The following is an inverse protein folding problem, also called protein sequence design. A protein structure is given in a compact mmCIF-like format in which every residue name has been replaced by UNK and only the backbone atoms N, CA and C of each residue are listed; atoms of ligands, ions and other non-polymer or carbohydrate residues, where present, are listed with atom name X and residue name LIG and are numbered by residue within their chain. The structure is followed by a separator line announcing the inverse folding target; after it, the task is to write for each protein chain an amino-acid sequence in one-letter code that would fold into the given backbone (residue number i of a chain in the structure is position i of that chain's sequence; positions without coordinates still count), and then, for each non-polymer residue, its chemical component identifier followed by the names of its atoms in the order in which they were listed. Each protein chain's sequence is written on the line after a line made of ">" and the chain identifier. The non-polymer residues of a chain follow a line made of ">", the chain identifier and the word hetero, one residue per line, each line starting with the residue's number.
data_IF_783903460223
#
_entry.id   IF_783903460223
#
_cell.length_a   1.000
_cell.length_b   1.000
_cell.length_c   1.000
_cell.angle_alpha   90.00
_cell.angle_beta   90.00
_cell.angle_gamma   90.00
#
_symmetry.space_group_name_H-M   'P 1'
#
loop_
_entity.id
_entity.type
_entity.pdbx_description
1 polymer ?
#
# COMPACT_ATOMS: atom_id res chain seq x y z
N UNK A 1 -21.75 -17.92 -16.52
CA UNK A 1 -22.47 -16.77 -15.61
C UNK A 1 -21.38 -15.71 -15.65
N UNK A 2 -22.23 -14.82 -16.05
CA UNK A 2 -22.18 -13.23 -16.37
C UNK A 2 -21.53 -12.57 -14.57
N UNK A 3 -19.98 -12.76 -14.54
CA UNK A 3 -19.72 -12.33 -12.93
C UNK A 3 -19.89 -10.74 -13.68
N UNK A 4 -21.18 -10.30 -12.11
CA UNK A 4 -21.29 -8.59 -12.55
C UNK A 4 -19.77 -8.45 -11.24
N UNK A 5 -18.88 -7.72 -12.08
CA UNK A 5 -17.41 -7.28 -11.09
C UNK A 5 -18.34 -6.51 -9.81
N UNK A 6 -18.61 -7.22 -8.21
CA UNK A 6 -18.99 -6.62 -7.76
C UNK A 6 -18.32 -5.86 -6.77
N UNK A 7 -19.28 -4.44 -6.61
CA UNK A 7 -17.96 -3.34 -6.04
C UNK A 7 -17.23 -3.46 -4.70
N UNK A 8 -16.61 -5.26 -4.75
CA UNK A 8 -15.71 -5.42 -4.01
C UNK A 8 -14.82 -5.64 -4.29
N UNK A 9 -13.21 -4.64 -3.44
CA UNK A 9 -12.25 -5.11 -3.52
C UNK A 9 -12.12 -6.31 -2.29
N UNK A 10 -11.11 -7.18 -2.97
CA UNK A 10 -10.55 -8.14 -1.61
C UNK A 10 -9.05 -8.57 -1.91
N UNK A 11 -8.75 -8.66 -0.86
CA UNK A 11 -7.29 -8.82 -0.87
C UNK A 11 -7.00 -10.44 0.35
N UNK A 12 -6.34 -11.39 -0.45
CA UNK A 12 -5.71 -12.84 0.57
C UNK A 12 -4.27 -12.71 1.19
N UNK A 13 -4.27 -12.53 1.96
CA UNK A 13 -2.92 -13.23 2.64
C UNK A 13 -2.13 -14.56 2.39
N UNK A 14 -1.11 -15.26 1.69
CA UNK A 14 -0.23 -16.10 1.75
C UNK A 14 0.91 -16.09 2.07
N UNK A 15 1.72 -17.17 2.20
CA UNK A 15 2.90 -17.03 2.73
C UNK A 15 3.87 -16.41 1.60
N UNK A 16 3.40 -16.81 0.42
CA UNK A 16 4.43 -15.56 -0.45
C UNK A 16 3.99 -14.46 -0.77
N UNK A 17 3.18 -13.79 -0.45
CA UNK A 17 2.78 -12.39 -0.52
C UNK A 17 1.05 -12.61 -0.45
N UNK A 18 0.90 -11.51 -0.68
CA UNK A 18 -0.81 -10.62 -0.69
C UNK A 18 -1.24 -11.31 -2.63
N UNK A 19 -2.55 -11.55 -2.43
CA UNK A 19 -3.40 -11.23 -3.75
C UNK A 19 -4.15 -10.15 -3.65
N UNK A 20 -4.44 -9.88 -4.59
CA UNK A 20 -5.63 -8.75 -4.23
C UNK A 20 -6.63 -8.64 -5.70
N UNK A 21 -7.69 -8.40 -5.55
CA UNK A 21 -8.90 -8.30 -6.79
C UNK A 21 -9.19 -6.88 -6.31
N UNK A 22 -9.01 -5.91 -7.57
CA UNK A 22 -9.63 -4.82 -7.99
C UNK A 22 -10.60 -4.41 -8.92
N UNK A 23 -11.56 -4.56 -8.93
CA UNK A 23 -12.72 -4.16 -9.94
C UNK A 23 -12.61 -2.52 -10.42
N UNK A 24 -12.56 -2.95 -11.46
CA UNK A 24 -12.22 -1.52 -12.34
C UNK A 24 -13.82 -1.32 -13.22
N UNK A 25 -14.29 -0.67 -14.21
CA UNK A 25 -15.25 -0.27 -14.84
C UNK A 25 -15.64 -1.90 -15.46
N UNK A 26 -17.07 -1.77 -15.95
CA UNK A 26 -18.00 -2.84 -16.54
C UNK A 26 -17.07 -4.21 -16.29
N UNK A 27 -16.41 -4.88 -16.26
CA UNK A 27 -16.20 -6.63 -16.49
C UNK A 27 -15.05 -6.43 -16.29
N UNK A 28 -13.82 -5.42 -15.78
CA UNK A 28 -13.13 -5.44 -16.38
C UNK A 28 -12.63 -5.13 -14.55
N UNK A 29 -11.29 -5.88 -14.48
CA UNK A 29 -10.40 -5.83 -13.13
C UNK A 29 -8.55 -5.59 -13.22
N UNK A 30 -8.09 -5.13 -12.03
CA UNK A 30 -7.33 -5.71 -11.96
C UNK A 30 -6.71 -6.50 -10.47
N UNK A 31 -5.96 -7.48 -11.33
CA UNK A 31 -5.30 -8.62 -10.32
C UNK A 31 -3.65 -8.21 -9.83
N UNK A 32 -3.79 -8.31 -8.34
CA UNK A 32 -2.68 -7.78 -7.80
C UNK A 32 -1.94 -8.90 -7.33
N UNK A 33 -1.07 -9.97 -7.55
CA UNK A 33 -0.19 -10.79 -7.47
C UNK A 33 1.28 -10.64 -6.77
N UNK A 34 1.57 -10.89 -5.60
CA UNK A 34 2.97 -10.67 -5.15
C UNK A 34 3.65 -12.26 -4.99
N UNK A 35 4.63 -11.92 -5.40
CA UNK A 35 5.50 -13.87 -5.30
C UNK A 35 6.78 -13.42 -4.83
N UNK A 36 7.92 -14.65 -4.76
CA UNK A 36 9.15 -14.51 -4.80
C UNK A 36 9.68 -14.04 -6.85
N UNK A 37 11.16 -13.49 -5.85
CA UNK A 37 11.12 -12.52 -7.97
C UNK A 37 11.43 -13.86 -9.04
N UNK A 38 11.91 -15.36 -8.39
CA UNK A 38 11.99 -16.40 -9.10
C UNK A 38 10.47 -16.59 -9.84
N UNK A 39 9.67 -16.53 -9.20
CA UNK A 39 8.39 -16.49 -9.81
C UNK A 39 7.24 -15.80 -10.49
N UNK A 40 7.97 -14.54 -10.25
CA UNK A 40 7.62 -13.89 -10.98
C UNK A 40 8.24 -13.31 -12.19
N UNK A 41 9.57 -13.88 -12.14
CA UNK A 41 9.93 -14.08 -13.41
C UNK A 41 9.50 -15.13 -14.70
N UNK A 42 9.27 -16.49 -13.66
CA UNK A 42 8.15 -17.30 -14.61
C UNK A 42 6.81 -17.03 -15.19
N UNK A 43 6.23 -16.59 -14.00
CA UNK A 43 5.05 -16.01 -14.64
C UNK A 43 5.12 -14.77 -15.80
N UNK A 44 5.84 -14.08 -15.84
CA UNK A 44 6.16 -12.65 -16.96
C UNK A 44 6.93 -13.52 -18.19
N UNK A 45 7.22 -14.85 -18.11
CA UNK A 45 7.45 -15.57 -19.28
C UNK A 45 6.84 -16.12 -19.90
N UNK A 46 5.03 -16.20 -19.47
CA UNK A 46 3.84 -17.19 -20.04
C UNK A 46 3.16 -16.40 -20.82
N UNK A 47 2.84 -17.41 -21.90
CA UNK A 47 1.59 -16.76 -22.44
C UNK A 47 0.41 -16.37 -21.86
N UNK A 48 -0.54 -15.72 -22.01
CA UNK A 48 -1.92 -15.13 -21.52
C UNK A 48 -2.62 -16.39 -21.06
N UNK A 49 -2.69 -17.32 -22.19
CA UNK A 49 -3.08 -18.95 -21.81
C UNK A 49 -2.77 -19.49 -20.39
N UNK A 50 -1.67 -19.63 -20.43
CA UNK A 50 -0.59 -20.58 -19.22
C UNK A 50 -0.45 -19.12 -17.88
N UNK A 51 -0.95 -17.87 -18.40
CA UNK A 51 -1.03 -16.92 -17.37
C UNK A 51 -2.36 -17.51 -16.71
N UNK A 52 -3.42 -17.58 -17.09
CA UNK A 52 -4.85 -17.81 -17.01
C UNK A 52 -4.36 -19.40 -16.41
N UNK A 53 -4.31 -20.25 -16.98
CA UNK A 53 -4.08 -21.31 -15.80
C UNK A 53 -3.76 -21.25 -14.38
N UNK A 54 -2.34 -20.17 -14.38
CA UNK A 54 -1.80 -20.15 -13.42
C UNK A 54 -2.93 -19.21 -12.23
N UNK A 55 -3.72 -17.96 -12.83
CA UNK A 55 -4.57 -17.33 -11.80
C UNK A 55 -5.61 -18.83 -11.39
N UNK A 56 -5.78 -19.25 -12.61
CA UNK A 56 -7.41 -20.39 -11.79
C UNK A 56 -6.68 -21.10 -11.20
N UNK A 57 -5.64 -21.82 -10.68
CA UNK A 57 -5.10 -22.13 -9.88
C UNK A 57 -4.56 -21.48 -8.70
N UNK A 58 -4.28 -20.59 -8.64
CA UNK A 58 -3.53 -19.97 -7.82
C UNK A 58 -4.47 -18.75 -6.48
N UNK A 59 -5.46 -18.35 -7.17
CA UNK A 59 -6.57 -17.19 -6.75
C UNK A 59 -7.67 -18.12 -6.33
N UNK A 60 -8.10 -17.48 -5.34
CA UNK A 60 -9.57 -18.22 -4.86
C UNK A 60 -10.82 -18.48 -5.73
N UNK A 61 -11.28 -19.73 -5.71
CA UNK A 61 -12.27 -20.31 -6.33
C UNK A 61 -13.29 -18.90 -6.59
N UNK A 62 -13.57 -18.16 -5.43
CA UNK A 62 -14.72 -17.00 -5.86
C UNK A 62 -14.11 -15.62 -6.54
N UNK A 63 -12.71 -15.82 -7.50
CA UNK A 63 -12.72 -15.11 -9.04
C UNK A 63 -13.20 -15.52 -9.74
N UNK A 64 -13.68 -17.15 -10.33
CA UNK A 64 -14.11 -17.13 -11.18
C UNK A 64 -13.50 -17.30 -12.74
N UNK A 65 -14.04 -17.74 -13.54
CA UNK A 65 -12.96 -17.71 -14.70
C UNK A 65 -13.00 -16.24 -15.05
N UNK A 66 -11.52 -15.96 -15.32
CA UNK A 66 -10.93 -14.62 -15.70
C UNK A 66 -10.03 -14.49 -17.48
N UNK A 67 -9.99 -13.97 -17.87
CA UNK A 67 -9.12 -13.55 -19.25
C UNK A 67 -7.80 -12.60 -19.12
N UNK A 68 -6.90 -13.04 -18.93
CA UNK A 68 -6.14 -11.52 -18.58
C UNK A 68 -5.57 -11.19 -19.80
N UNK A 69 -5.44 -9.92 -20.13
CA UNK A 69 -5.14 -9.25 -21.31
C UNK A 69 -3.76 -8.72 -21.57
N UNK A 70 -3.49 -7.82 -20.32
CA UNK A 70 -2.00 -7.57 -20.30
C UNK A 70 -1.86 -8.04 -18.88
N UNK A 71 -0.34 -8.18 -19.08
CA UNK A 71 0.62 -8.33 -17.14
C UNK A 71 1.69 -7.54 -17.41
N UNK A 72 2.24 -7.15 -16.49
CA UNK A 72 3.51 -6.30 -15.84
C UNK A 72 3.66 -6.82 -14.44
N UNK A 73 5.08 -6.81 -14.45
CA UNK A 73 6.06 -7.08 -12.88
C UNK A 73 7.04 -6.09 -13.18
N UNK A 74 7.21 -5.96 -11.72
CA UNK A 74 8.04 -4.67 -11.06
C UNK A 74 8.58 -5.23 -9.74
N UNK A 75 9.55 -4.64 -9.14
CA UNK A 75 10.22 -5.15 -7.82
C UNK A 75 9.71 -4.16 -6.82
N UNK A 76 9.03 -4.79 -5.83
CA UNK A 76 8.51 -3.81 -4.61
C UNK A 76 10.33 -3.39 -3.86
N UNK A 77 10.51 -2.90 -3.66
CA UNK A 77 11.37 -1.54 -3.32
C UNK A 77 10.99 -0.92 -1.95
N UNK A 78 11.11 -1.32 -0.91
CA UNK A 78 10.96 -0.47 0.31
C UNK A 78 12.65 0.67 0.63
N UNK A 79 12.29 1.55 0.27
CA UNK A 79 13.06 2.66 0.53
C UNK A 79 13.05 3.95 1.53
N UNK A 80 13.80 4.73 2.22
CA UNK A 80 13.10 5.77 3.23
C UNK A 80 14.48 6.60 3.57
N UNK A 81 14.13 8.00 2.51
CA UNK A 81 15.04 8.92 2.29
C UNK A 81 15.41 9.29 3.81
N UNK A 82 16.74 9.29 3.87
CA UNK A 82 17.30 10.03 5.66
C UNK A 82 17.03 11.05 5.67
N UNK A 83 17.10 12.22 4.83
CA UNK A 83 16.81 13.52 4.51
C UNK A 83 15.70 13.91 3.88
N UNK A 84 14.49 14.45 3.56
CA UNK A 84 13.46 14.79 2.46
C UNK A 84 13.79 16.28 1.98
N UNK A 85 14.59 17.01 2.56
CA UNK A 85 14.83 18.18 2.02
C UNK A 85 16.07 19.11 2.57
N UNK A 86 16.62 19.80 0.90
CA UNK A 86 17.85 20.73 0.96
C UNK A 86 17.56 21.91 0.79
N UNK A 87 17.94 23.58 0.91
CA UNK A 87 17.76 24.49 0.44
C UNK A 87 17.05 24.64 -1.00
N UNK A 88 16.07 24.86 -1.26
CA UNK A 88 15.13 24.70 -2.44
C UNK A 88 15.00 23.62 -3.30
N UNK A 89 15.03 22.37 -2.06
CA UNK A 89 14.76 20.67 -2.53
C UNK A 89 13.89 20.26 -1.32
N UNK A 90 12.58 19.98 -1.91
CA UNK A 90 12.47 18.93 -0.69
C UNK A 90 11.21 17.59 -2.06
N UNK A 91 11.84 16.54 -1.36
CA UNK A 91 11.16 15.21 -1.91
C UNK A 91 9.97 14.91 -1.52
N UNK A 92 9.10 14.19 -1.98
CA UNK A 92 7.85 14.34 -2.10
C UNK A 92 7.64 12.54 -2.38
N UNK A 93 6.42 11.83 -2.03
CA UNK A 93 5.62 10.73 -2.36
C UNK A 93 7.18 9.69 -2.34
N UNK A 94 7.24 8.56 -3.33
CA UNK A 94 7.94 7.42 -3.26
C UNK A 94 9.33 7.99 -3.52
N UNK A 95 9.89 9.52 -3.77
CA UNK A 95 11.35 10.06 -4.00
C UNK A 95 11.47 10.44 -2.50
N UNK A 96 10.62 10.47 -1.53
CA UNK A 96 11.29 10.55 -0.12
C UNK A 96 11.25 8.88 0.52
N UNK A 97 9.95 8.19 0.47
CA UNK A 97 9.80 6.90 1.15
C UNK A 97 8.60 5.80 0.04
N UNK A 98 9.36 5.13 0.32
CA UNK A 98 8.40 4.01 -0.49
C UNK A 98 8.37 3.00 0.40
N UNK A 99 7.01 2.73 0.24
CA UNK A 99 6.03 1.83 2.07
C UNK A 99 5.60 0.76 1.31
N UNK A 100 5.43 -0.36 2.04
CA UNK A 100 5.00 -2.27 1.12
C UNK A 100 3.55 -1.74 1.01
N UNK A 101 2.71 -1.91 -0.28
CA UNK A 101 1.85 -1.56 -1.18
C UNK A 101 0.88 -2.40 -0.68
N UNK A 102 0.85 -3.04 0.45
CA UNK A 102 0.01 -4.07 0.98
C UNK A 102 -1.49 -3.50 1.19
N UNK A 103 -2.04 -2.14 0.89
CA UNK A 103 -2.91 -1.72 1.38
C UNK A 103 -2.99 -0.19 -0.03
N UNK A 104 -2.63 -0.25 -0.92
CA UNK A 104 -2.14 0.55 -1.98
C UNK A 104 -1.94 2.02 -1.19
N UNK A 105 -1.51 2.20 -0.42
CA UNK A 105 -1.45 3.47 0.61
C UNK A 105 -0.23 4.37 -0.02
N UNK A 106 0.53 4.20 -0.83
CA UNK A 106 2.00 5.10 -0.97
C UNK A 106 1.21 6.09 -1.90
N UNK A 107 0.20 5.70 -3.07
CA UNK A 107 -0.44 7.50 -3.35
C UNK A 107 -0.66 8.13 -2.02
N UNK A 108 -1.41 7.96 -1.41
CA UNK A 108 -2.05 8.48 -0.09
C UNK A 108 -1.38 8.99 0.44
N UNK A 109 -0.68 8.71 0.91
CA UNK A 109 0.55 9.21 1.82
C UNK A 109 1.72 10.49 0.56
N UNK A 110 1.50 10.21 -0.02
CA UNK A 110 2.26 11.16 -1.10
C UNK A 110 1.49 12.42 -1.22
N UNK A 111 0.28 11.93 -1.14
CA UNK A 111 -0.88 13.49 -1.64
C UNK A 111 -0.65 13.92 0.18
N UNK A 112 -0.34 13.23 1.50
CA UNK A 112 -0.07 14.19 2.43
C UNK A 112 0.95 14.77 2.48
N UNK A 113 1.88 14.30 1.77
CA UNK A 113 3.15 15.13 1.72
C UNK A 113 3.40 16.54 0.89
N UNK A 114 2.38 15.96 -0.29
CA UNK A 114 1.60 17.31 -0.53
C UNK A 114 1.46 18.97 0.05
N UNK A 115 0.47 18.52 0.63
CA UNK A 115 -0.55 19.32 1.48
C UNK A 115 0.06 19.79 2.63
N UNK A 116 1.26 18.73 3.14
CA UNK A 116 2.02 19.88 4.37
C UNK A 116 3.44 20.35 3.65
N UNK A 117 3.88 19.98 2.47
CA UNK A 117 4.59 20.82 2.12
C UNK A 117 3.89 22.13 1.46
N UNK A 118 2.45 21.94 1.41
CA UNK A 118 1.85 23.44 0.32
C UNK A 118 1.65 24.13 1.90
N UNK A 119 1.39 23.68 3.57
CA UNK A 119 1.02 24.55 3.98
C UNK A 119 2.16 25.45 5.00
N UNK A 120 3.17 24.47 5.03
CA UNK A 120 4.42 25.26 4.94
C UNK A 120 5.03 26.14 4.29
N UNK A 121 5.14 26.27 2.70
CA UNK A 121 5.49 26.86 1.87
C UNK A 121 4.42 27.80 2.04
N UNK A 122 3.24 28.02 2.34
CA UNK A 122 1.85 29.22 1.82
C UNK A 122 2.30 29.94 3.42
N UNK A 123 2.24 29.18 4.63
CA UNK A 123 2.50 29.69 6.03
C UNK A 123 3.88 30.56 5.81
N UNK A 124 5.01 30.14 5.35
CA UNK A 124 6.34 30.71 5.18
C UNK A 124 5.82 31.92 4.78
N UNK A 125 5.28 31.96 3.27
CA UNK A 125 5.20 33.56 2.36
C UNK A 125 4.55 34.18 3.14
N UNK A 126 3.34 33.55 3.59
CA UNK A 126 2.27 34.54 4.72
C UNK A 126 3.24 35.30 5.42
N UNK A 127 4.22 35.17 6.33
CA UNK A 127 4.64 35.61 7.12
C UNK A 127 6.33 36.04 6.26
N UNK A 128 6.32 36.18 5.44
CA UNK A 128 7.77 37.36 4.73
C UNK A 128 8.90 36.21 4.81
N UNK A 129 8.84 35.23 5.15
CA UNK A 129 10.00 33.75 5.63
C UNK A 129 10.55 33.79 3.91
N UNK A 130 11.96 33.65 3.52
CA UNK A 130 12.40 32.48 2.66
C UNK A 130 11.96 31.34 2.94
N UNK A 131 10.47 31.15 2.34
CA UNK A 131 9.59 29.89 1.83
C UNK A 131 10.67 28.69 1.56
N UNK A 132 12.05 29.02 0.67
CA UNK A 132 12.82 27.43 0.19
C UNK A 132 14.12 27.10 1.00
N UNK A 133 14.01 28.03 1.82
CA UNK A 133 15.38 28.23 2.86
C UNK A 133 15.22 26.62 4.01
N UNK A 134 16.16 25.94 3.85
CA UNK A 134 16.10 25.16 5.05
C UNK A 134 15.65 24.82 5.76
N UNK A 135 15.75 26.36 7.04
CA UNK A 135 14.46 26.21 8.28
C UNK A 135 13.19 25.69 7.69
N UNK A 136 12.80 26.47 6.96
CA UNK A 136 11.10 26.24 6.24
C UNK A 136 10.99 25.07 5.58
N UNK A 137 11.75 24.89 5.18
CA UNK A 137 11.30 23.12 4.59
C UNK A 137 11.74 22.17 5.33
N UNK A 138 12.64 22.02 6.31
CA UNK A 138 12.36 21.38 7.57
C UNK A 138 11.45 21.15 8.32
N UNK A 139 10.59 21.85 8.42
CA UNK A 139 8.90 21.71 9.03
C UNK A 139 8.07 20.86 8.53
N UNK A 140 8.43 21.16 7.06
CA UNK A 140 7.77 19.68 6.52
C UNK A 140 8.78 18.66 6.56
N UNK A 141 9.70 18.24 6.88
CA UNK A 141 10.51 17.26 6.77
C UNK A 141 10.06 16.24 8.28
N UNK A 142 9.56 17.19 9.18
CA UNK A 142 9.76 17.20 10.90
C UNK A 142 8.51 16.70 10.79
N UNK A 143 7.29 17.03 10.09
CA UNK A 143 5.79 16.39 10.19
C UNK A 143 5.60 15.61 9.32
N UNK A 144 6.37 15.35 8.32
CA UNK A 144 5.76 13.89 7.13
C UNK A 144 6.84 12.41 7.62
N UNK A 145 8.30 12.97 7.70
CA UNK A 145 9.12 11.48 7.99
C UNK A 145 8.62 10.94 9.84
N UNK A 146 8.09 11.19 10.48
CA UNK A 146 7.66 10.85 11.56
C UNK A 146 6.24 10.21 11.12
N UNK A 147 5.12 10.95 10.25
CA UNK A 147 4.24 10.22 9.97
C UNK A 147 4.69 8.84 9.23
N UNK A 148 5.67 9.10 8.03
CA UNK A 148 5.65 8.47 6.92
C UNK A 148 6.49 7.03 7.69
N UNK A 149 7.35 7.37 8.61
CA UNK A 149 7.88 6.40 9.40
C UNK A 149 7.24 5.44 10.37
N UNK A 150 6.09 5.80 11.11
CA UNK A 150 4.88 5.28 11.86
C UNK A 150 3.94 4.59 10.92
N UNK A 151 3.75 4.99 9.88
CA UNK A 151 3.07 4.01 8.81
C UNK A 151 3.64 2.88 8.17
N UNK A 152 4.96 3.11 7.91
CA UNK A 152 5.67 1.91 7.30
C UNK A 152 6.19 1.30 8.38
N UNK A 153 5.99 1.15 9.63
CA UNK A 153 6.55 0.57 10.77
C UNK A 153 5.30 -0.30 11.44
N UNK A 154 4.09 0.12 11.35
CA UNK A 154 3.30 -0.33 11.16
C UNK A 154 2.56 -1.03 10.24
N UNK A 155 2.61 -1.17 8.99
CA UNK A 155 2.82 -2.06 7.36
C UNK A 155 3.35 -3.58 7.41
N UNK A 156 4.54 -2.67 8.43
CA UNK A 156 5.81 -3.94 8.15
C UNK A 156 4.83 -4.86 9.38
N UNK A 157 5.12 -4.33 10.26
CA UNK A 157 4.43 -5.15 11.77
C UNK A 157 3.10 -6.08 11.26
N UNK A 158 2.72 -5.65 10.80
CA UNK A 158 0.98 -6.29 10.42
C UNK A 158 1.64 -7.36 9.18
N UNK A 159 2.08 -7.16 8.24
CA UNK A 159 2.70 -7.89 7.19
C UNK A 159 3.55 -9.42 7.50
N UNK A 160 4.34 -8.92 8.68
CA UNK A 160 5.20 -10.03 9.63
C UNK A 160 4.08 -10.95 10.57
N UNK A 161 3.12 -10.10 11.05
CA UNK A 161 1.69 -10.57 11.43
C UNK A 161 0.79 -11.66 10.77
N UNK A 162 0.77 -11.11 9.39
CA UNK A 162 -0.40 -11.48 8.51
C UNK A 162 0.09 -12.75 7.67
N UNK A 163 1.58 -12.53 7.28
CA UNK A 163 2.48 -13.71 6.50
C UNK A 163 2.98 -14.63 7.36
N UNK A 164 2.55 -14.64 8.40
CA UNK A 164 3.37 -16.46 9.28
C UNK A 164 1.95 -17.03 9.40
N UNK A 165 2.85 -18.93 9.21
CA UNK A 165 2.23 -19.33 9.28
C UNK A 165 2.14 -20.53 10.35
N UNK A 166 3.29 -20.09 11.39
CA UNK A 166 3.03 -20.72 12.71
C UNK A 166 1.56 -20.68 13.67
N UNK A 167 1.32 -21.58 13.58
CA UNK A 167 -0.24 -21.85 14.59
C UNK A 167 0.05 -21.27 16.25
N UNK A 168 1.06 -20.65 16.94
CA UNK A 168 0.16 -19.78 17.81
C UNK A 168 0.25 -18.72 17.50
N UNK A 169 0.75 -18.15 16.34
CA UNK A 169 0.70 -16.33 15.89
C UNK A 169 -0.49 -16.52 14.93
N UNK A 170 -0.94 -17.63 14.59
CA UNK A 170 -2.34 -17.40 14.12
C UNK A 170 -3.24 -17.58 14.91
N UNK A 171 -3.23 -17.99 16.05
CA UNK A 171 -4.34 -18.18 17.28
C UNK A 171 -4.50 -16.66 17.62
N UNK A 172 -3.01 -15.96 18.00
CA UNK A 172 -2.95 -14.81 18.82
C UNK A 172 -3.69 -13.53 17.39
N UNK A 173 -3.14 -13.91 16.08
CA UNK A 173 -3.82 -12.66 15.14
C UNK A 173 -5.15 -12.61 14.78
N UNK A 174 -5.64 -14.16 15.24
CA UNK A 174 -7.84 -14.24 14.97
C UNK A 174 -7.89 -13.89 16.52
N UNK A 175 -7.55 -14.05 17.44
CA UNK A 175 -8.46 -13.59 18.77
C UNK A 175 -8.34 -12.22 18.87
N UNK A 176 -7.00 -11.45 18.13
CA UNK A 176 -7.46 -9.97 18.02
C UNK A 176 -7.47 -9.13 16.67
N UNK A 177 -7.83 -9.98 16.09
CA UNK A 177 -9.04 -9.91 14.94
C UNK A 177 -10.35 -9.74 15.67
N UNK A 178 -10.90 -10.88 16.02
CA UNK A 178 -12.08 -10.44 17.13
C UNK A 178 -12.44 -9.69 17.72
N UNK A 179 -11.11 -9.19 18.72
CA UNK A 179 -11.17 -8.19 19.96
C UNK A 179 -11.61 -7.00 18.70
N UNK A 180 -10.68 -6.57 17.80
CA UNK A 180 -10.53 -5.16 16.56
C UNK A 180 -11.98 -5.20 16.21
N UNK A 181 -12.83 -6.44 15.98
CA UNK A 181 -14.17 -6.60 15.44
C UNK A 181 -15.05 -5.54 16.15
N UNK A 182 -14.81 -5.96 17.73
CA UNK A 182 -15.89 -5.28 18.88
C UNK A 182 -15.34 -3.99 19.38
N UNK A 183 -13.88 -3.94 18.66
CA UNK A 183 -13.21 -2.13 19.57
C UNK A 183 -14.63 -0.82 18.84
N UNK A 184 -15.54 -1.05 18.08
CA UNK A 184 -16.37 0.06 17.97
C UNK A 184 -15.93 1.45 17.24
N UNK A 185 -15.53 2.61 18.12
CA UNK A 185 -14.75 3.72 18.14
C UNK A 185 -13.41 3.48 17.60
N UNK A 186 -12.66 2.64 18.46
CA UNK A 186 -11.46 2.57 17.99
C UNK A 186 -10.86 2.11 16.55
N UNK A 187 -11.88 1.40 16.15
CA UNK A 187 -11.60 0.91 14.94
C UNK A 187 -12.01 1.62 14.13
N UNK A 188 -12.93 2.73 13.98
CA UNK A 188 -13.12 4.19 13.41
C UNK A 188 -12.73 4.85 12.88
N UNK A 189 -11.60 4.96 14.64
CA UNK A 189 -10.84 6.32 14.69
C UNK A 189 -9.30 5.52 13.89
N UNK A 190 -8.96 4.07 13.84
CA UNK A 190 -7.91 3.08 13.20
C UNK A 190 -8.26 2.74 11.75
N UNK A 191 -9.70 2.88 11.27
CA UNK A 191 -9.74 3.36 10.01
C UNK A 191 -9.86 4.13 9.35
N UNK A 192 -10.56 5.42 9.88
CA UNK A 192 -10.19 6.98 9.42
C UNK A 192 -8.66 7.46 9.50
N UNK A 193 -7.87 7.29 10.12
CA UNK A 193 -6.38 6.92 10.19
C UNK A 193 -5.84 6.66 8.88
N UNK A 194 -6.16 5.09 8.46
CA UNK A 194 -5.28 4.11 7.94
C UNK A 194 -6.32 4.81 6.29
N UNK A 195 -7.34 5.72 5.89
CA UNK A 195 -8.18 5.81 5.00
C UNK A 195 -7.73 7.32 4.09
N UNK A 196 -6.73 8.06 5.97
CA UNK A 196 -6.82 9.29 5.45
C UNK A 196 -7.61 10.35 5.65
N UNK A 197 -8.68 9.66 6.38
CA UNK A 197 -9.75 10.88 6.57
C UNK A 197 -9.80 11.57 8.39
#
# INVERSE_FOLDING_TARGET
>A
TLFRSGDSTWQQFTPDGPRAFLPLFDNWASLVWYDSPARIRQLQNMNMAQLQAEIAKHFPSRLGYVTPLAAGAFPLIRRHALQYVQPGLALVGDAAHTIHPLAGQGVNLGYRDVDALIDVLVNARSYGEAWASYPVLKRYQMRRMADNFMMQSGMDLFYAGFSNNLPPLRFVRNLGLMAAERAGVLKRKALKYALGL
#
